data_IF_651180461695
#
_entry.id   IF_651180461695
#
_cell.length_a   1.000
_cell.length_b   1.000
_cell.length_c   1.000
_cell.angle_alpha   90.00
_cell.angle_beta   90.00
_cell.angle_gamma   90.00
#
_symmetry.space_group_name_H-M   'P 1'
#
loop_
_entity.id
_entity.type
_entity.pdbx_description
1 polymer ?
#
# COMPACT_ATOMS: atom_id res chain seq x y z
N UNK A 1 14.48 6.92 -14.12
CA UNK A 1 13.04 6.24 -13.59
C UNK A 1 12.76 6.85 -12.03
N UNK A 2 11.87 6.98 -11.64
CA UNK A 2 11.70 7.67 -10.47
C UNK A 2 11.46 6.79 -9.46
N UNK A 3 12.37 6.96 -7.88
CA UNK A 3 12.53 5.98 -6.99
C UNK A 3 11.90 6.60 -5.86
N UNK A 4 11.57 5.54 -4.95
CA UNK A 4 10.91 5.95 -3.34
C UNK A 4 12.16 5.86 -2.68
N UNK A 5 12.33 6.65 -1.79
CA UNK A 5 13.12 6.26 -0.52
C UNK A 5 12.63 6.49 0.63
N UNK A 6 13.28 6.26 1.65
CA UNK A 6 12.79 6.10 3.10
C UNK A 6 14.05 6.13 3.94
N UNK A 7 14.52 7.21 4.39
CA UNK A 7 15.84 7.09 5.54
C UNK A 7 15.46 7.67 6.63
N UNK A 8 15.99 6.93 7.82
CA UNK A 8 15.97 7.21 9.16
C UNK A 8 16.69 8.97 9.86
N UNK A 9 15.53 9.73 10.50
CA UNK A 9 15.56 10.78 10.74
C UNK A 9 16.24 10.69 12.18
N UNK A 10 17.15 11.52 12.72
CA UNK A 10 17.27 11.76 14.36
C UNK A 10 17.51 13.05 14.88
N UNK A 11 16.38 13.83 14.87
CA UNK A 11 16.42 15.26 15.22
C UNK A 11 16.74 15.57 16.88
N UNK A 12 17.58 16.14 17.11
CA UNK A 12 17.27 16.85 18.62
C UNK A 12 16.21 17.09 18.98
N UNK A 13 16.02 17.27 20.04
CA UNK A 13 14.91 17.39 21.21
C UNK A 13 14.03 18.94 20.80
N UNK A 14 14.92 19.48 20.38
CA UNK A 14 14.19 21.80 19.77
C UNK A 14 13.83 20.98 18.79
N UNK A 15 14.56 20.55 17.78
CA UNK A 15 13.91 20.00 16.08
C UNK A 15 12.66 19.60 16.24
N UNK A 16 12.59 18.40 17.25
CA UNK A 16 11.48 17.71 17.59
C UNK A 16 10.23 18.44 17.83
N UNK A 17 10.68 19.80 18.50
CA UNK A 17 9.48 20.40 19.36
C UNK A 17 8.98 21.04 17.56
N UNK A 18 10.01 21.89 17.22
CA UNK A 18 9.41 22.94 16.15
C UNK A 18 8.51 21.98 15.25
N UNK A 19 9.49 20.46 14.65
CA UNK A 19 8.88 19.70 13.33
C UNK A 19 6.91 19.46 13.96
N UNK A 20 7.14 19.22 15.41
CA UNK A 20 5.68 19.23 16.07
C UNK A 20 4.68 20.30 15.47
N UNK A 21 5.54 20.80 15.77
CA UNK A 21 4.13 22.70 15.64
C UNK A 21 4.49 22.73 14.17
N UNK A 22 4.98 22.66 13.51
CA UNK A 22 4.64 22.33 11.66
C UNK A 22 3.67 21.45 11.15
N UNK A 23 3.81 20.31 11.93
CA UNK A 23 2.63 19.17 11.56
C UNK A 23 1.70 19.46 12.55
N UNK A 24 1.75 20.24 13.27
CA UNK A 24 0.14 20.82 14.19
C UNK A 24 -0.21 21.87 13.22
N UNK A 25 0.47 22.37 12.68
CA UNK A 25 -0.23 23.55 11.70
C UNK A 25 -0.46 22.93 10.32
N UNK A 26 0.09 22.49 9.67
CA UNK A 26 -0.22 21.52 8.58
C UNK A 26 -1.68 20.46 8.88
N UNK A 27 -1.92 20.46 9.76
CA UNK A 27 -2.70 19.62 9.98
C UNK A 27 -4.33 20.35 10.34
N UNK A 28 -3.84 21.56 10.96
CA UNK A 28 -4.91 22.60 11.30
C UNK A 28 -5.56 22.73 10.10
N UNK A 29 -4.41 23.46 8.89
CA UNK A 29 -4.99 24.19 7.59
C UNK A 29 -6.17 22.88 6.89
N UNK A 30 -5.30 21.68 6.70
CA UNK A 30 -6.04 20.21 6.70
C UNK A 30 -7.45 20.14 6.97
N UNK A 31 -7.71 20.31 8.58
CA UNK A 31 -8.76 19.95 8.91
C UNK A 31 -9.71 21.17 9.12
N UNK A 32 -9.05 22.63 8.37
CA UNK A 32 -10.03 23.65 8.23
C UNK A 32 -10.48 23.80 7.16
N UNK A 33 -10.01 23.77 6.09
CA UNK A 33 -10.35 23.08 4.71
C UNK A 33 -11.60 21.93 4.41
N UNK A 34 -11.64 20.68 4.98
CA UNK A 34 -12.23 20.04 5.14
C UNK A 34 -13.92 20.90 6.08
N UNK A 35 -13.83 21.61 7.00
CA UNK A 35 -14.50 22.52 7.66
C UNK A 35 -15.33 23.55 6.40
N UNK A 36 -14.07 24.26 5.92
CA UNK A 36 -15.25 25.07 4.99
C UNK A 36 -15.49 24.00 3.76
N UNK A 37 -15.11 22.84 2.78
CA UNK A 37 -15.14 22.10 1.98
C UNK A 37 -17.05 21.56 2.77
N UNK A 38 -16.73 21.24 3.97
CA UNK A 38 -18.28 20.64 4.81
C UNK A 38 -19.36 22.12 4.79
N UNK A 39 -19.30 22.87 5.02
CA UNK A 39 -19.46 24.48 4.96
C UNK A 39 -20.19 24.63 4.19
N UNK A 40 -19.42 24.97 2.78
CA UNK A 40 -20.11 24.83 1.44
C UNK A 40 -20.89 23.56 0.98
N UNK A 41 -20.91 22.37 0.99
CA UNK A 41 -21.63 21.31 0.76
C UNK A 41 -22.94 21.19 1.11
N UNK A 42 -22.91 21.85 2.22
CA UNK A 42 -23.86 21.94 2.86
C UNK A 42 -25.00 23.54 3.06
N UNK A 43 -24.16 24.18 3.46
CA UNK A 43 -24.95 25.43 3.23
C UNK A 43 -24.85 26.47 1.62
N UNK A 44 -24.03 26.97 1.28
CA UNK A 44 -23.34 27.60 0.37
C UNK A 44 -24.09 26.61 -1.18
N UNK A 45 -24.39 25.38 -1.76
CA UNK A 45 -24.37 25.30 -2.59
C UNK A 45 -26.40 25.01 -2.68
N UNK A 46 -26.69 24.84 -1.47
CA UNK A 46 -28.23 24.98 -1.10
C UNK A 46 -28.84 26.45 -1.27
N UNK A 47 -28.18 27.59 -0.72
CA UNK A 47 -29.03 28.65 -0.54
C UNK A 47 -28.26 29.74 -1.20
N UNK A 48 -27.28 29.43 -1.85
CA UNK A 48 -26.20 30.65 -2.57
C UNK A 48 -26.89 30.58 -4.07
N UNK A 49 -27.15 31.81 -5.12
CA UNK A 49 -27.48 31.03 -6.39
C UNK A 49 -26.36 30.68 -6.95
N UNK A 50 -26.59 29.85 -8.40
CA UNK A 50 -25.40 29.51 -8.94
C UNK A 50 -24.59 30.78 -9.57
N UNK A 51 -23.52 30.61 -9.39
CA UNK A 51 -22.16 31.38 -9.73
C UNK A 51 -21.62 32.82 -8.38
N UNK A 52 -22.84 32.65 -7.47
CA UNK A 52 -22.21 33.57 -6.33
C UNK A 52 -21.21 32.76 -5.19
N UNK A 53 -20.65 31.69 -5.62
CA UNK A 53 -20.34 30.76 -4.42
C UNK A 53 -18.39 30.28 -4.58
N UNK A 54 -18.28 31.37 -3.83
CA UNK A 54 -16.41 30.76 -4.61
C UNK A 54 -15.86 29.58 -4.67
N UNK A 55 -15.33 29.32 -5.83
CA UNK A 55 -14.79 27.55 -6.07
C UNK A 55 -14.32 26.92 -4.67
N UNK A 56 -14.03 26.02 -4.52
CA UNK A 56 -12.83 25.46 -3.32
C UNK A 56 -11.46 25.60 -4.21
N UNK A 57 -11.06 26.21 -3.45
CA UNK A 57 -9.52 26.63 -3.39
C UNK A 57 -8.40 25.97 -2.64
N UNK A 58 -7.05 26.69 -3.23
CA UNK A 58 -5.93 26.29 -2.86
C UNK A 58 -5.42 27.81 -1.67
N UNK A 59 -6.26 28.43 -1.40
CA UNK A 59 -6.00 29.38 -0.52
C UNK A 59 -6.19 29.06 0.97
N UNK A 60 -5.54 29.51 1.95
CA UNK A 60 -5.36 29.13 2.90
C UNK A 60 -4.83 30.84 3.85
N UNK A 61 -4.58 31.99 3.52
CA UNK A 61 -4.50 32.94 3.94
C UNK A 61 -5.36 33.21 5.10
N UNK A 62 -6.90 33.40 4.81
CA UNK A 62 -8.14 33.45 5.54
C UNK A 62 -7.87 32.52 6.90
N UNK A 63 -7.05 31.43 7.28
CA UNK A 63 -7.05 30.66 8.46
C UNK A 63 -6.01 31.38 9.47
N UNK A 64 -6.11 32.53 8.76
CA UNK A 64 -4.24 33.08 9.66
C UNK A 64 -4.87 34.23 10.30
N UNK A 65 -5.16 34.49 11.54
CA UNK A 65 -5.61 35.46 12.60
C UNK A 65 -4.80 35.73 13.78
N UNK A 66 -4.63 36.58 13.83
CA UNK A 66 -3.95 37.45 15.42
C UNK A 66 -4.40 36.82 16.86
N UNK A 67 -5.94 36.74 16.71
CA UNK A 67 -6.84 36.41 17.61
C UNK A 67 -7.23 34.87 17.63
N UNK A 68 -7.22 34.14 17.02
CA UNK A 68 -7.85 33.00 16.35
C UNK A 68 -6.75 31.99 16.23
N UNK A 69 -5.30 32.13 15.72
CA UNK A 69 -4.35 31.02 15.61
C UNK A 69 -3.11 31.95 15.43
N UNK A 70 -2.68 32.53 16.07
CA UNK A 70 -1.62 33.23 15.91
C UNK A 70 0.04 32.31 15.97
N UNK A 71 -0.45 31.26 16.25
CA UNK A 71 0.58 30.32 16.06
C UNK A 71 1.12 29.83 14.82
N UNK A 72 0.11 29.90 13.87
CA UNK A 72 0.35 29.74 12.30
C UNK A 72 1.25 30.83 12.08
N UNK A 73 1.47 32.20 12.29
CA UNK A 73 2.56 32.80 11.92
C UNK A 73 4.14 32.46 12.68
N UNK A 74 3.95 31.61 13.16
CA UNK A 74 5.45 30.74 13.54
C UNK A 74 5.68 29.73 12.57
N UNK A 75 4.73 29.40 11.43
CA UNK A 75 4.78 28.33 10.83
C UNK A 75 5.36 28.73 8.98
N UNK A 76 6.26 28.38 8.68
CA UNK A 76 6.63 28.71 7.32
C UNK A 76 5.51 29.08 6.37
N UNK A 77 4.63 29.44 6.01
CA UNK A 77 3.84 30.41 5.03
C UNK A 77 3.44 28.88 4.13
N UNK A 78 4.60 28.45 3.28
CA UNK A 78 5.03 27.42 2.34
C UNK A 78 4.45 26.20 3.05
N UNK A 79 4.71 25.69 4.01
CA UNK A 79 4.04 24.47 4.14
C UNK A 79 2.34 24.63 4.99
N UNK A 80 2.14 25.80 5.07
CA UNK A 80 0.46 26.14 5.12
C UNK A 80 -0.15 25.85 3.67
N UNK A 81 0.45 26.78 3.00
CA UNK A 81 0.27 26.55 1.24
C UNK A 81 0.20 25.32 1.05
N UNK A 82 1.31 24.85 1.50
CA UNK A 82 1.28 22.86 0.75
C UNK A 82 0.16 22.38 1.28
N UNK A 83 -0.46 22.74 2.35
CA UNK A 83 -1.22 21.54 3.04
C UNK A 83 -1.97 21.91 2.66
N UNK A 84 -2.95 23.02 1.92
CA UNK A 84 -3.83 23.82 1.36
C UNK A 84 -3.80 22.69 -0.42
N UNK A 85 -2.89 22.80 -0.42
CA UNK A 85 -2.57 22.49 -2.20
C UNK A 85 -3.16 20.88 -2.05
N UNK A 86 -2.39 19.94 -1.10
CA UNK A 86 -2.41 18.76 -0.81
C UNK A 86 -3.71 18.61 -0.50
N UNK A 87 -4.48 18.93 0.25
CA UNK A 87 -6.33 18.78 0.29
C UNK A 87 -6.29 18.89 -0.56
N UNK A 88 -6.62 20.18 -1.38
CA UNK A 88 -7.34 20.15 -2.63
C UNK A 88 -6.94 19.39 -4.07
N UNK A 89 -5.42 18.64 -4.12
CA UNK A 89 -5.10 17.51 -5.03
C UNK A 89 -6.03 16.50 -4.35
N UNK A 90 -6.16 16.12 -3.20
CA UNK A 90 -6.49 14.88 -2.76
C UNK A 90 -8.39 15.24 -2.84
N UNK A 91 -8.90 16.25 -3.06
CA UNK A 91 -9.93 16.47 -3.09
C UNK A 91 -10.81 16.57 -4.56
N UNK A 92 -9.67 16.61 -5.19
CA UNK A 92 -10.22 16.40 -6.87
C UNK A 92 -9.66 14.74 -7.20
N UNK A 93 -8.76 14.28 -6.48
CA UNK A 93 -8.62 12.83 -6.99
C UNK A 93 -10.33 12.51 -6.47
N UNK A 94 -10.62 12.90 -5.49
CA UNK A 94 -12.32 12.18 -5.04
C UNK A 94 -13.31 12.44 -5.76
N UNK A 95 -13.29 13.76 -6.13
CA UNK A 95 -14.46 14.25 -7.63
C UNK A 95 -14.21 13.49 -8.58
N UNK A 96 -13.08 12.58 -9.37
CA UNK A 96 -12.75 11.80 -10.57
C UNK A 96 -12.83 10.34 -9.69
N UNK A 97 -13.50 10.21 -8.82
CA UNK A 97 -13.53 8.36 -8.24
C UNK A 97 -12.19 7.82 -7.81
N UNK A 98 -11.17 8.40 -7.71
CA UNK A 98 -9.58 7.86 -7.89
C UNK A 98 -9.56 7.72 -5.83
N UNK A 99 -10.02 8.10 -5.19
CA UNK A 99 -10.04 7.66 -3.72
C UNK A 99 -11.31 8.48 -2.81
N UNK A 100 -11.46 8.01 -1.38
CA UNK A 100 -12.27 8.31 -0.59
C UNK A 100 -12.21 10.12 -0.35
N UNK A 101 -13.55 11.09 0.03
CA UNK A 101 -13.45 12.06 0.46
C UNK A 101 -12.49 12.26 1.65
N UNK A 102 -12.10 13.48 1.99
CA UNK A 102 -11.08 13.89 2.55
C UNK A 102 -11.64 14.36 3.98
N UNK A 103 -10.80 13.61 4.98
CA UNK A 103 -11.02 13.12 6.09
C UNK A 103 -10.54 13.99 7.18
N UNK A 104 -10.79 14.78 8.21
CA UNK A 104 -10.33 15.63 9.19
C UNK A 104 -9.31 14.50 9.99
N UNK A 105 -8.16 14.95 10.68
CA UNK A 105 -6.84 14.32 10.33
C UNK A 105 -6.65 14.67 12.33
N UNK A 106 -7.10 13.39 12.96
CA UNK A 106 -6.76 13.76 14.51
C UNK A 106 -5.74 13.73 14.88
N UNK A 107 -5.55 14.26 15.93
CA UNK A 107 -4.18 14.17 16.99
C UNK A 107 -3.57 13.36 17.19
N UNK A 108 -2.43 12.77 16.77
CA UNK A 108 -2.28 11.16 16.82
C UNK A 108 -0.44 11.51 17.15
N UNK A 109 0.18 10.09 17.75
CA UNK A 109 1.60 10.28 17.24
C UNK A 109 1.90 9.88 15.71
N UNK A 110 1.47 9.85 15.06
CA UNK A 110 1.39 10.00 13.56
C UNK A 110 1.49 11.61 13.06
N UNK A 111 2.67 11.93 12.37
CA UNK A 111 2.67 13.38 11.94
C UNK A 111 3.17 13.56 10.80
N UNK A 112 3.02 14.28 10.13
CA UNK A 112 3.94 14.77 8.86
C UNK A 112 3.71 15.81 8.25
N UNK A 113 4.54 16.41 7.31
CA UNK A 113 4.92 17.44 6.61
C UNK A 113 5.42 17.73 5.63
N UNK A 114 4.82 18.16 4.64
CA UNK A 114 5.58 18.45 3.25
C UNK A 114 6.25 19.49 2.70
N UNK A 115 7.55 19.42 2.67
CA UNK A 115 8.44 20.71 2.31
C UNK A 115 8.53 20.29 0.59
N UNK A 116 8.20 21.72 0.15
CA UNK A 116 9.36 21.59 -1.12
C UNK A 116 10.23 22.42 -1.18
N UNK A 117 11.26 22.28 -2.30
CA UNK A 117 12.61 23.40 -2.45
C UNK A 117 12.72 24.15 -2.13
N UNK A 118 11.63 24.96 -1.53
CA UNK A 118 11.97 26.99 -0.92
C UNK A 118 12.44 26.36 0.08
N UNK A 119 12.03 25.21 1.06
CA UNK A 119 11.89 24.75 2.70
C UNK A 119 13.18 23.98 2.67
N UNK A 120 13.75 23.19 1.72
CA UNK A 120 15.05 22.64 2.13
C UNK A 120 16.22 22.51 0.88
N UNK A 121 17.43 22.12 1.25
CA UNK A 121 18.51 21.69 1.10
C UNK A 121 19.13 20.79 1.48
N UNK A 122 19.93 19.81 0.89
CA UNK A 122 21.28 18.96 0.87
C UNK A 122 22.21 19.42 0.59
N UNK A 123 23.68 19.52 1.74
CA UNK A 123 24.82 20.15 1.81
C UNK A 123 25.66 19.11 1.85
N UNK A 124 26.44 18.88 1.35
CA UNK A 124 27.54 17.61 1.20
C UNK A 124 28.66 18.64 2.47
N UNK A 125 28.91 18.23 3.92
CA UNK A 125 29.76 19.11 4.82
C UNK A 125 31.48 18.23 4.83
N UNK A 126 32.07 19.20 5.12
CA UNK A 126 33.46 18.89 4.78
C UNK A 126 34.02 17.28 5.37
N UNK A 127 33.47 16.80 6.09
CA UNK A 127 33.09 15.44 6.55
C UNK A 127 32.74 14.31 5.70
N UNK A 128 32.12 14.45 4.45
CA UNK A 128 32.04 14.45 3.45
C UNK A 128 30.36 13.95 3.68
N UNK A 129 29.48 14.22 5.00
CA UNK A 129 28.29 13.59 5.27
C UNK A 129 27.61 14.36 4.69
N UNK A 130 26.49 14.20 3.82
CA UNK A 130 25.53 14.44 3.46
C UNK A 130 24.63 15.20 4.80
N UNK A 131 23.93 15.90 4.98
CA UNK A 131 23.26 17.20 6.35
C UNK A 131 22.35 17.35 5.13
N UNK A 132 20.51 17.35 6.03
CA UNK A 132 19.83 18.29 5.20
C UNK A 132 19.26 19.26 6.50
N UNK A 133 19.28 20.64 5.70
CA UNK A 133 19.29 21.95 6.13
C UNK A 133 17.60 21.68 5.82
N UNK A 134 16.89 22.32 6.86
CA UNK A 134 15.39 22.45 7.14
C UNK A 134 14.90 24.02 7.62
N UNK A 135 14.50 24.55 6.42
CA UNK A 135 13.65 25.92 7.18
C UNK A 135 13.80 27.09 6.05
N UNK A 136 13.38 28.83 6.33
CA UNK A 136 13.66 29.67 5.98
C UNK A 136 15.16 30.12 6.17
N UNK A 137 15.41 31.16 5.81
CA UNK A 137 16.67 32.22 6.38
C UNK A 137 16.18 32.55 8.06
N UNK A 138 14.90 32.84 8.46
CA UNK A 138 14.57 33.56 9.71
C UNK A 138 13.71 32.31 10.48
N UNK A 139 12.90 30.97 9.83
CA UNK A 139 12.23 30.14 10.62
C UNK A 139 12.72 28.95 9.98
N UNK A 140 13.98 28.37 10.62
CA UNK A 140 14.66 27.10 10.34
C UNK A 140 14.61 26.06 11.71
N UNK A 141 14.78 25.21 11.43
CA UNK A 141 15.10 24.14 12.51
C UNK A 141 17.01 23.56 12.49
N UNK A 142 17.68 24.21 11.46
CA UNK A 142 18.84 24.01 11.19
C UNK A 142 19.06 22.58 10.50
N UNK A 143 20.16 22.00 10.63
CA UNK A 143 20.32 20.85 10.10
C UNK A 143 19.89 19.25 10.59
N UNK A 144 19.26 19.09 9.96
CA UNK A 144 18.76 17.47 10.20
C UNK A 144 20.04 16.24 9.90
N UNK A 145 19.83 15.68 11.08
CA UNK A 145 21.04 14.26 10.78
C UNK A 145 20.01 12.83 10.25
N UNK A 146 20.45 12.37 9.38
CA UNK A 146 19.86 11.25 8.82
C UNK A 146 20.53 10.25 8.08
N UNK A 147 20.19 8.77 8.30
CA UNK A 147 21.25 7.86 8.06
C UNK A 147 21.05 7.50 6.11
N UNK A 148 21.70 7.86 5.59
CA UNK A 148 21.51 7.14 4.47
C UNK A 148 22.39 5.98 3.78
N UNK A 149 22.01 4.73 2.78
CA UNK A 149 22.39 3.83 3.05
C UNK A 149 22.25 3.50 1.25
N UNK A 150 21.98 4.64 0.53
CA UNK A 150 22.22 4.44 -1.54
C UNK A 150 22.83 6.22 -1.63
N UNK A 151 23.35 6.27 -2.81
CA UNK A 151 23.05 7.88 -3.25
C UNK A 151 21.43 7.76 -3.92
N UNK A 152 21.54 9.52 -3.89
CA UNK A 152 20.40 9.84 -4.80
C UNK A 152 20.55 11.10 -5.09
N UNK A 153 19.66 11.36 -6.59
CA UNK A 153 19.59 12.63 -6.81
C UNK A 153 18.70 13.75 -6.33
N UNK A 154 19.20 15.03 -6.24
CA UNK A 154 18.24 15.89 -5.07
C UNK A 154 17.26 15.93 -5.89
N UNK A 155 16.07 15.78 -4.49
CA UNK A 155 14.63 15.30 -5.03
C UNK A 155 13.66 16.59 -4.85
N UNK A 156 13.14 16.71 -5.92
CA UNK A 156 11.86 18.53 -6.00
C UNK A 156 11.54 18.70 -4.52
N UNK A 157 10.42 17.61 -3.93
CA UNK A 157 10.11 17.61 -2.30
C UNK A 157 10.25 16.68 -1.50
N UNK A 158 10.08 16.85 -0.43
CA UNK A 158 10.51 16.00 0.62
C UNK A 158 9.22 15.57 1.60
N UNK A 159 8.80 14.52 2.42
CA UNK A 159 8.13 14.33 3.35
C UNK A 159 9.24 14.42 4.69
N UNK A 160 8.83 14.77 6.09
CA UNK A 160 9.39 14.66 7.26
C UNK A 160 8.25 13.76 7.65
N UNK A 161 8.52 12.93 8.20
CA UNK A 161 7.35 12.08 8.92
C UNK A 161 7.55 11.67 10.54
N UNK A 162 6.95 11.65 11.14
CA UNK A 162 6.60 11.01 12.82
C UNK A 162 6.07 10.41 12.88
N UNK A 163 6.46 9.06 13.01
CA UNK A 163 5.71 7.69 13.56
C UNK A 163 5.99 6.81 14.72
N UNK A 164 5.28 6.47 16.02
CA UNK A 164 5.99 5.66 17.05
C UNK A 164 6.98 6.33 17.33
N UNK A 165 7.34 7.47 17.54
CA UNK A 165 8.37 8.51 18.34
C UNK A 165 9.74 8.72 16.92
N UNK A 166 9.23 7.84 15.98
CA UNK A 166 10.94 7.99 14.88
C UNK A 166 10.38 8.61 13.93
N UNK A 167 11.12 9.27 13.86
CA UNK A 167 11.45 10.41 12.42
C UNK A 167 12.04 9.96 11.00
N UNK A 168 12.02 10.25 10.38
CA UNK A 168 11.82 9.66 8.79
C UNK A 168 11.68 10.99 7.88
N UNK A 169 12.79 10.58 6.99
CA UNK A 169 12.44 11.75 5.55
C UNK A 169 12.23 10.68 4.26
N UNK A 170 11.67 11.23 3.43
CA UNK A 170 10.97 10.17 2.30
C UNK A 170 10.85 11.53 1.18
N UNK A 171 11.31 10.92 0.20
CA UNK A 171 11.23 11.96 -1.03
C UNK A 171 11.10 10.77 -2.53
N UNK A 172 10.86 11.28 -3.60
CA UNK A 172 11.44 10.24 -4.44
C UNK A 172 12.21 11.48 -5.34
N UNK A 173 13.12 10.69 -6.09
CA UNK A 173 14.02 11.56 -6.81
C UNK A 173 14.26 10.24 -8.03
N UNK A 174 14.20 10.85 -9.39
CA UNK A 174 15.08 10.16 -10.82
C UNK A 174 16.55 9.77 -10.79
N UNK A 175 16.75 8.26 -10.33
CA UNK A 175 17.87 7.69 -10.99
C UNK A 175 18.70 7.62 -12.06
N UNK A 176 17.86 8.29 -12.71
CA UNK A 176 18.35 8.89 -14.22
C UNK A 176 18.19 7.28 -14.88
N UNK A 177 17.90 6.20 -14.88
CA UNK A 177 17.64 4.90 -15.80
C UNK A 177 16.72 5.08 -16.32
N UNK A 178 16.66 4.46 -17.44
CA UNK A 178 15.28 4.07 -18.34
C UNK A 178 14.10 3.92 -17.46
N UNK A 179 13.27 4.32 -18.27
CA UNK A 179 12.19 3.36 -18.27
C UNK A 179 11.87 2.32 -18.37
N UNK A 180 11.52 1.77 -17.39
CA UNK A 180 11.50 -0.55 -17.51
C UNK A 180 10.50 -0.67 -18.27
N UNK A 181 10.11 -1.56 -19.54
CA UNK A 181 9.15 -1.98 -20.19
C UNK A 181 7.91 -2.25 -19.44
N UNK A 182 6.41 -1.84 -20.16
CA UNK A 182 5.60 -2.06 -19.73
C UNK A 182 5.24 -3.25 -19.57
N UNK A 183 4.28 -3.71 -18.48
CA UNK A 183 3.97 -5.14 -18.62
C UNK A 183 2.86 -5.64 -19.56
N UNK A 184 2.34 -4.95 -20.72
CA UNK A 184 1.88 -5.14 -22.34
C UNK A 184 3.26 -5.43 -23.41
N UNK A 185 4.02 -4.42 -23.17
CA UNK A 185 5.61 -4.91 -23.74
C UNK A 185 6.16 -6.66 -23.63
N UNK A 186 6.43 -6.39 -22.17
CA UNK A 186 6.59 -7.95 -21.31
C UNK A 186 5.77 -9.26 -22.32
N UNK A 187 4.17 -8.82 -22.02
CA UNK A 187 3.30 -9.92 -22.51
C UNK A 187 3.76 -10.23 -23.70
N UNK A 188 3.51 -9.26 -24.88
CA UNK A 188 3.58 -9.57 -26.18
C UNK A 188 5.25 -10.16 -26.39
N UNK A 189 6.25 -10.14 -26.05
CA UNK A 189 7.44 -11.17 -26.05
C UNK A 189 7.26 -12.76 -25.01
N UNK A 190 6.45 -12.15 -24.27
CA UNK A 190 6.40 -14.05 -23.79
C UNK A 190 5.34 -14.63 -24.67
N UNK A 191 4.31 -13.93 -25.51
CA UNK A 191 3.88 -14.81 -26.21
C UNK A 191 3.97 -15.38 -27.43
N UNK A 192 5.76 -14.85 -27.69
CA UNK A 192 6.49 -15.38 -29.15
C UNK A 192 7.92 -16.50 -28.33
N UNK A 193 7.67 -16.68 -26.89
CA UNK A 193 8.57 -17.31 -26.64
C UNK A 193 8.18 -19.01 -26.76
N UNK A 194 9.36 -19.68 -26.68
CA UNK A 194 8.78 -21.03 -26.85
C UNK A 194 8.61 -21.75 -25.01
N UNK A 195 7.98 -22.44 -25.45
CA UNK A 195 7.52 -23.45 -24.09
C UNK A 195 8.66 -23.53 -22.92
N UNK A 196 9.79 -24.62 -23.66
CA UNK A 196 11.18 -24.80 -23.60
C UNK A 196 11.52 -23.30 -22.42
N UNK A 197 11.68 -22.12 -22.90
CA UNK A 197 12.36 -20.94 -22.03
C UNK A 197 11.56 -20.65 -21.05
N UNK A 198 10.37 -20.59 -21.25
CA UNK A 198 8.78 -20.30 -20.51
C UNK A 198 9.46 -21.36 -18.84
N UNK A 199 9.40 -22.47 -19.42
CA UNK A 199 9.58 -23.41 -18.19
C UNK A 199 10.49 -23.15 -17.39
N UNK A 200 11.87 -22.73 -17.94
CA UNK A 200 12.97 -22.29 -17.31
C UNK A 200 13.09 -21.09 -16.61
N UNK A 201 12.24 -19.76 -17.43
CA UNK A 201 12.21 -18.28 -16.89
C UNK A 201 10.85 -18.03 -16.18
N UNK A 202 10.59 -18.74 -15.50
CA UNK A 202 8.60 -18.39 -15.25
C UNK A 202 8.68 -19.28 -13.46
N UNK A 203 8.63 -18.71 -12.83
CA UNK A 203 8.65 -19.08 -11.32
C UNK A 203 7.18 -18.81 -10.94
N UNK A 204 6.33 -19.65 -10.56
CA UNK A 204 5.16 -19.49 -9.44
C UNK A 204 5.30 -18.89 -8.09
N UNK A 205 4.71 -18.23 -7.59
CA UNK A 205 4.52 -18.24 -6.13
C UNK A 205 3.85 -18.30 -5.13
N UNK A 206 3.61 -19.32 -4.42
CA UNK A 206 2.18 -19.33 -3.59
C UNK A 206 2.68 -18.80 -2.20
N UNK A 207 1.21 -18.25 -1.37
CA UNK A 207 1.73 -17.66 -0.82
C UNK A 207 0.87 -18.45 0.47
N UNK A 208 1.38 -18.56 1.49
CA UNK A 208 0.81 -19.23 2.82
C UNK A 208 1.09 -18.40 4.02
N UNK A 209 0.04 -18.80 5.00
CA UNK A 209 0.32 -18.43 6.20
C UNK A 209 1.59 -19.35 7.25
N UNK A 210 1.58 -20.48 7.41
CA UNK A 210 2.16 -21.21 7.65
C UNK A 210 4.24 -20.79 7.52
N UNK A 211 3.51 -21.06 5.76
CA UNK A 211 4.67 -20.45 5.34
C UNK A 211 4.69 -19.69 4.44
N UNK A 212 5.22 -18.82 4.79
CA UNK A 212 4.74 -17.40 3.92
C UNK A 212 4.81 -17.33 2.41
N UNK A 213 5.41 -17.66 2.03
CA UNK A 213 6.01 -18.12 0.43
C UNK A 213 6.90 -18.88 0.23
N UNK A 214 6.25 -19.86 -1.23
CA UNK A 214 6.96 -20.95 -1.85
C UNK A 214 6.82 -20.39 -3.43
N UNK A 215 8.17 -20.79 -3.54
CA UNK A 215 8.61 -21.04 -5.20
C UNK A 215 8.73 -22.18 -6.01
N UNK A 216 8.17 -23.20 -5.59
CA UNK A 216 8.48 -24.51 -6.58
C UNK A 216 9.75 -24.83 -6.23
N UNK A 217 10.44 -24.40 -5.84
CA UNK A 217 11.85 -24.45 -5.59
C UNK A 217 12.45 -24.75 -4.72
N UNK A 218 12.03 -23.69 -3.32
CA UNK A 218 11.85 -23.31 -2.27
C UNK A 218 10.97 -22.48 -1.21
N UNK A 219 11.09 -22.92 -0.03
CA UNK A 219 10.18 -22.74 0.77
C UNK A 219 10.86 -21.09 1.66
N UNK A 220 10.45 -19.70 1.76
CA UNK A 220 10.69 -18.69 1.94
C UNK A 220 10.02 -18.61 3.54
N UNK A 221 11.14 -18.21 4.71
CA UNK A 221 9.76 -18.76 5.70
C UNK A 221 10.70 -17.74 6.77
N UNK A 222 9.94 -16.76 7.94
CA UNK A 222 10.50 -15.99 8.95
C UNK A 222 11.79 -16.71 9.65
N UNK A 223 12.94 -16.04 9.93
CA UNK A 223 14.07 -16.89 10.88
C UNK A 223 13.32 -16.70 12.29
N UNK A 224 14.10 -18.25 12.43
CA UNK A 224 13.73 -18.04 14.37
C UNK A 224 13.63 -17.49 15.11
N UNK A 225 14.86 -16.52 15.28
CA UNK A 225 15.13 -15.35 15.88
C UNK A 225 13.81 -13.98 15.48
N UNK A 226 13.48 -14.02 14.31
CA UNK A 226 12.48 -12.93 13.58
C UNK A 226 11.30 -13.42 14.72
N UNK A 227 11.25 -14.95 14.24
CA UNK A 227 9.69 -15.83 15.14
C UNK A 227 9.63 -15.06 16.62
N UNK A 228 10.88 -15.42 17.37
CA UNK A 228 10.74 -15.23 18.50
C UNK A 228 10.83 -13.88 18.87
N UNK A 229 11.13 -12.72 18.41
CA UNK A 229 11.00 -11.44 18.38
C UNK A 229 9.52 -10.92 18.41
N UNK A 230 8.72 -11.30 17.18
CA UNK A 230 7.56 -11.21 17.21
C UNK A 230 6.23 -11.63 18.25
N UNK A 231 7.11 -13.05 18.70
CA UNK A 231 5.80 -13.50 19.63
C UNK A 231 6.32 -12.71 21.17
N UNK A 232 7.14 -12.46 21.14
CA UNK A 232 8.29 -11.25 22.36
C UNK A 232 7.48 -10.24 22.39
N UNK A 233 6.79 -9.43 21.11
CA UNK A 233 6.27 -8.42 20.94
C UNK A 233 4.74 -8.57 21.24
N UNK A 234 4.40 -9.82 20.42
CA UNK A 234 2.81 -9.91 20.70
C UNK A 234 2.44 -10.20 22.25
N UNK A 235 3.85 -10.87 23.11
CA UNK A 235 3.51 -10.89 24.99
C UNK A 235 3.10 -9.64 25.10
N UNK A 236 4.08 -8.37 24.99
CA UNK A 236 3.86 -7.24 25.18
C UNK A 236 2.88 -6.28 25.06
N UNK A 237 2.46 -6.37 23.62
CA UNK A 237 1.49 -6.11 23.08
C UNK A 237 0.12 -6.54 24.10
N UNK A 238 -0.34 -7.70 24.40
CA UNK A 238 -1.04 -8.22 25.54
C UNK A 238 -1.19 -7.56 26.48
N UNK A 239 -0.08 -7.32 26.93
CA UNK A 239 0.19 -6.09 28.72
C UNK A 239 -0.19 -5.40 28.47
N UNK A 240 0.19 -4.65 27.20
CA UNK A 240 0.33 -3.49 27.49
C UNK A 240 -1.53 -2.62 27.25
N UNK A 241 -1.97 -3.13 26.48
CA UNK A 241 -3.49 -3.46 26.09
C UNK A 241 -4.45 -3.59 27.32
N UNK A 242 -3.99 -4.82 28.39
CA UNK A 242 -4.46 -5.06 29.54
C UNK A 242 -4.28 -3.93 30.68
N UNK A 243 -3.10 -3.09 30.10
CA UNK A 243 -2.97 -2.26 30.86
C UNK A 243 -3.98 -0.78 30.68
N UNK A 244 -3.99 -0.44 29.33
CA UNK A 244 -4.59 0.85 28.60
C UNK A 244 -6.16 0.53 29.15
N UNK A 245 -6.55 -0.28 28.87
CA UNK A 245 -7.81 -0.94 29.36
C UNK A 245 -7.98 -0.65 30.82
N UNK A 246 -6.99 -0.74 32.08
CA UNK A 246 -7.49 0.17 33.42
C UNK A 246 -7.24 1.26 33.55
N UNK A 247 -6.49 1.96 32.28
CA UNK A 247 -6.37 3.23 32.52
C UNK A 247 -7.03 4.54 32.40
N UNK A 248 -7.63 5.35 32.86
CA UNK A 248 -8.38 6.50 33.23
C UNK A 248 -8.39 7.38 31.56
N UNK A 249 -9.43 7.30 30.45
CA UNK A 249 -9.05 8.08 29.57
C UNK A 249 -8.84 9.60 29.39
N UNK A 250 -8.16 10.03 28.92
CA UNK A 250 -7.49 11.00 29.13
C UNK A 250 -6.25 11.77 29.56
N UNK A 251 -5.88 10.51 29.90
CA UNK A 251 -4.51 10.48 31.46
C UNK A 251 -3.48 10.58 30.80
N UNK A 252 -2.03 11.68 31.15
CA UNK A 252 -1.08 11.26 30.55
C UNK A 252 -0.49 9.72 30.69
N UNK A 253 -0.62 9.31 31.78
CA UNK A 253 -0.37 7.49 32.30
C UNK A 253 -0.74 7.04 30.65
N UNK A 254 -1.93 6.74 30.06
CA UNK A 254 -2.63 6.21 29.41
C UNK A 254 -1.88 6.55 28.34
N UNK A 255 -1.66 7.96 27.53
CA UNK A 255 -0.64 8.38 26.64
C UNK A 255 0.12 7.97 26.13
N UNK A 256 1.24 7.40 27.66
CA UNK A 256 2.54 6.80 27.74
C UNK A 256 2.22 5.47 27.19
N UNK A 257 1.31 4.86 27.85
CA UNK A 257 1.00 2.91 27.31
C UNK A 257 0.72 3.25 25.94
N UNK A 258 -0.29 4.06 25.43
CA UNK A 258 -0.57 4.02 23.65
C UNK A 258 0.50 3.97 22.97
N UNK A 259 1.89 4.87 23.31
CA UNK A 259 3.09 4.92 22.75
C UNK A 259 3.86 3.79 23.19
N UNK A 260 3.69 2.83 23.91
CA UNK A 260 4.24 1.81 24.01
C UNK A 260 3.55 1.15 23.20
N UNK A 261 2.50 1.17 23.45
CA UNK A 261 1.41 -0.41 22.11
C UNK A 261 2.17 0.00 20.66
N UNK A 262 2.18 1.43 20.21
CA UNK A 262 2.41 2.01 19.12
C UNK A 262 4.26 1.56 18.86
N UNK A 263 4.70 1.67 19.87
CA UNK A 263 6.36 1.42 19.37
C UNK A 263 6.65 -0.21 19.24
N UNK A 264 5.52 -0.96 19.85
CA UNK A 264 5.51 -2.81 19.91
C UNK A 264 5.13 -2.93 18.22
N UNK A 265 3.91 -2.53 18.12
CA UNK A 265 3.34 -2.83 16.36
C UNK A 265 4.33 -2.46 15.57
N UNK A 266 4.80 -0.99 15.66
CA UNK A 266 6.12 -0.58 14.58
C UNK A 266 7.21 -1.61 14.94
N UNK A 267 7.77 -2.11 15.66
CA UNK A 267 8.43 -3.49 15.75
C UNK A 267 8.23 -4.44 14.66
N UNK A 268 7.08 -4.75 15.16
CA UNK A 268 6.65 -6.05 14.46
C UNK A 268 6.55 -5.67 13.07
N UNK A 269 6.02 -4.58 12.37
CA UNK A 269 5.71 -4.16 10.97
C UNK A 269 7.08 -4.00 10.46
N UNK A 270 7.68 -3.44 10.76
CA UNK A 270 9.45 -3.41 10.27
C UNK A 270 10.32 -4.85 9.83
N UNK A 271 9.87 -5.66 10.69
CA UNK A 271 10.31 -7.37 10.92
C UNK A 271 9.62 -8.00 9.98
N UNK A 272 8.39 -7.99 9.84
CA UNK A 272 7.62 -8.11 8.50
C UNK A 272 8.24 -7.52 6.87
N UNK A 273 8.15 -5.95 7.00
CA UNK A 273 8.92 -5.69 5.67
C UNK A 273 10.43 -5.95 5.47
N UNK A 274 10.99 -6.48 6.42
CA UNK A 274 12.60 -6.41 6.32
C UNK A 274 12.46 -8.01 5.46
N UNK A 275 11.56 -9.25 6.13
CA UNK A 275 11.38 -10.37 5.43
C UNK A 275 11.14 -10.12 4.11
N UNK A 276 9.72 -9.43 3.64
CA UNK A 276 9.57 -9.06 2.31
C UNK A 276 10.34 -8.54 1.66
N UNK A 277 11.39 -7.69 2.41
CA UNK A 277 12.44 -7.33 1.53
C UNK A 277 13.89 -8.14 1.21
N UNK A 278 13.78 -9.09 1.92
CA UNK A 278 14.77 -9.97 1.77
C UNK A 278 14.19 -10.63 0.74
N UNK A 279 12.91 -11.43 0.71
CA UNK A 279 12.20 -12.75 0.09
C UNK A 279 12.07 -11.87 -1.30
N UNK A 280 11.48 -11.03 -1.37
CA UNK A 280 11.47 -10.02 -3.04
C UNK A 280 12.75 -9.63 -3.49
N UNK A 281 13.53 -9.16 -2.98
CA UNK A 281 15.38 -9.51 -3.25
C UNK A 281 15.59 -10.51 -3.60
N UNK A 282 15.90 -11.97 -3.30
CA UNK A 282 16.39 -13.17 -3.54
C UNK A 282 15.18 -13.89 -4.82
N UNK A 283 13.88 -13.16 -4.78
CA UNK A 283 13.26 -14.00 -5.55
C UNK A 283 13.47 -12.76 -7.55
N UNK A 284 14.15 -11.90 -7.38
CA UNK A 284 14.07 -10.97 -8.45
C UNK A 284 15.67 -11.27 -8.73
N UNK A 285 16.64 -11.59 -7.85
CA UNK A 285 17.95 -11.64 -8.29
C UNK A 285 18.18 -13.16 -9.05
N UNK A 286 17.19 -14.28 -8.66
CA UNK A 286 17.12 -15.76 -9.22
C UNK A 286 17.26 -15.75 -10.58
N UNK A 287 17.32 -16.72 -11.32
CA UNK A 287 17.21 -16.95 -12.57
C UNK A 287 16.45 -16.73 -13.46
N UNK A 288 14.96 -16.58 -13.00
CA UNK A 288 13.67 -16.23 -13.58
C UNK A 288 13.60 -14.92 -14.02
N UNK A 289 13.08 -14.54 -15.08
CA UNK A 289 12.89 -13.44 -15.54
C UNK A 289 11.57 -12.93 -15.37
N UNK A 290 10.06 -14.18 -15.36
CA UNK A 290 8.96 -13.90 -14.93
C UNK A 290 8.28 -14.47 -13.55
N UNK A 291 7.89 -13.53 -12.95
CA UNK A 291 7.60 -13.88 -11.77
C UNK A 291 5.85 -13.76 -11.47
N UNK A 292 5.39 -14.93 -11.09
CA UNK A 292 3.46 -15.08 -11.18
C UNK A 292 2.97 -15.20 -9.96
N UNK A 293 2.28 -14.38 -9.16
CA UNK A 293 1.23 -14.66 -8.42
C UNK A 293 0.41 -15.09 -8.19
N UNK A 294 -0.07 -15.65 -6.89
CA UNK A 294 -2.23 -15.65 -7.35
C UNK A 294 -2.81 -14.65 -7.22
N UNK A 295 -4.10 -13.96 -8.27
CA UNK A 295 -4.77 -12.87 -7.62
C UNK A 295 -5.87 -13.40 -6.17
N UNK A 296 -4.82 -13.38 -5.17
CA UNK A 296 -5.50 -13.03 -3.82
C UNK A 296 -6.34 -11.81 -3.45
N UNK A 297 -7.70 -11.90 -3.73
CA UNK A 297 -8.43 -10.59 -2.79
C UNK A 297 -7.95 -10.83 -1.28
N UNK A 298 -7.41 -10.38 -1.03
CA UNK A 298 -7.30 -10.49 0.66
C UNK A 298 -8.35 -9.42 1.45
N UNK A 299 -8.74 -8.32 1.17
CA UNK A 299 -9.95 -7.70 1.96
C UNK A 299 -11.24 -8.35 2.03
N UNK A 300 -11.07 -9.75 0.40
CA UNK A 300 -12.17 -10.22 0.87
C UNK A 300 -12.44 -11.41 1.61
N UNK A 301 -11.18 -11.96 1.64
CA UNK A 301 -10.45 -12.98 2.50
C UNK A 301 -10.50 -12.79 4.07
N UNK A 302 -10.02 -11.12 4.30
CA UNK A 302 -10.14 -10.79 5.82
C UNK A 302 -11.61 -10.29 6.47
N UNK A 303 -12.56 -10.67 5.38
CA UNK A 303 -14.03 -9.69 6.15
C UNK A 303 -14.34 -10.43 6.63
N UNK A 304 -15.01 -9.62 7.97
CA UNK A 304 -15.49 -10.27 9.28
C UNK A 304 -16.77 -11.12 8.74
N UNK A 305 -17.29 -11.98 9.37
CA UNK A 305 -18.34 -13.09 8.78
C UNK A 305 -19.68 -12.13 9.49
N UNK A 306 -20.71 -12.25 8.65
CA UNK A 306 -22.06 -12.07 8.97
C UNK A 306 -22.02 -12.32 10.17
N UNK A 307 -23.30 -11.68 10.97
CA UNK A 307 -24.04 -11.90 12.50
C UNK A 307 -25.01 -13.02 11.39
N UNK A 308 -25.28 -14.34 12.05
CA UNK A 308 -26.26 -15.14 12.46
C UNK A 308 -27.24 -15.50 12.94
N UNK A 309 -28.31 -14.84 13.06
CA UNK A 309 -30.26 -15.22 13.53
C UNK A 309 -30.35 -16.71 13.90
N UNK A 310 -30.71 -17.24 14.77
CA UNK A 310 -32.16 -18.15 14.44
C UNK A 310 -33.06 -18.01 14.23
N UNK A 311 -34.54 -18.67 14.07
CA UNK A 311 -35.37 -18.39 13.53
C UNK A 311 -36.02 -17.33 14.44
N UNK A 312 -35.88 -17.14 16.18
CA UNK A 312 -36.77 -16.47 17.34
C UNK A 312 -35.66 -15.00 16.96
N UNK A 313 -34.83 -14.47 15.91
CA UNK A 313 -34.37 -13.66 16.03
C UNK A 313 -32.58 -13.22 16.84
N UNK A 314 -32.44 -14.80 17.32
CA UNK A 314 -31.73 -14.34 18.41
C UNK A 314 -30.06 -14.79 17.92
N UNK A 315 -29.01 -14.29 18.18
CA UNK A 315 -27.82 -13.80 17.94
C UNK A 315 -27.19 -15.21 17.61
N UNK A 316 -26.56 -16.17 17.08
CA UNK A 316 -25.62 -17.37 17.61
C UNK A 316 -24.58 -17.22 16.63
N UNK A 317 -23.26 -18.52 17.19
CA UNK A 317 -22.20 -18.23 17.01
C UNK A 317 -22.00 -18.29 15.58
N UNK A 318 -20.83 -17.74 14.78
CA UNK A 318 -20.85 -17.45 14.11
C UNK A 318 -19.14 -17.52 13.53
N UNK A 319 -18.44 -18.30 14.60
CA UNK A 319 -16.73 -18.45 14.19
C UNK A 319 -16.23 -17.24 14.28
N UNK A 320 -16.98 -16.38 14.55
CA UNK A 320 -15.91 -14.89 14.53
C UNK A 320 -14.54 -14.62 15.21
N UNK A 321 -14.76 -15.37 16.53
CA UNK A 321 -13.44 -15.85 16.62
C UNK A 321 -11.92 -16.67 16.40
N UNK A 322 -12.43 -17.86 15.55
CA UNK A 322 -11.92 -18.24 14.96
C UNK A 322 -11.33 -17.60 13.39
N UNK A 323 -12.24 -16.87 12.75
CA UNK A 323 -12.24 -16.08 11.80
C UNK A 323 -11.03 -14.81 12.03
N UNK A 324 -11.68 -13.96 12.85
CA UNK A 324 -10.35 -13.43 13.36
C UNK A 324 -8.92 -13.52 13.88
N UNK A 325 -9.00 -14.73 14.13
CA UNK A 325 -7.79 -15.50 14.02
C UNK A 325 -6.43 -15.68 12.96
N UNK A 326 -7.47 -16.09 11.98
CA UNK A 326 -7.34 -16.27 11.44
C UNK A 326 -6.80 -14.99 9.77
N UNK A 327 -7.43 -14.60 9.82
CA UNK A 327 -7.55 -12.77 9.40
C UNK A 327 -6.33 -12.18 10.07
N UNK A 328 -5.62 -12.23 11.58
CA UNK A 328 -4.94 -12.19 12.34
C UNK A 328 -3.46 -12.33 10.84
N UNK A 329 -3.48 -13.55 11.07
CA UNK A 329 -2.54 -14.55 10.55
C UNK A 329 -2.44 -14.03 9.23
N UNK A 330 -3.11 -14.21 8.20
CA UNK A 330 -3.25 -13.74 7.09
C UNK A 330 -2.45 -12.48 6.96
N UNK A 331 -3.08 -11.50 7.82
CA UNK A 331 -2.48 -9.85 7.41
C UNK A 331 -0.96 -10.04 8.61
N UNK A 332 -0.60 -10.86 9.18
CA UNK A 332 0.92 -11.06 9.64
C UNK A 332 2.17 -11.07 8.74
N UNK A 333 1.46 -11.91 7.83
CA UNK A 333 2.41 -12.14 6.43
C UNK A 333 3.14 -11.17 5.83
N UNK A 334 2.05 -10.28 5.72
CA UNK A 334 2.28 -8.99 4.65
C UNK A 334 2.43 -9.12 3.23
N UNK A 335 1.64 -9.81 2.55
CA UNK A 335 1.54 -10.28 1.36
C UNK A 335 1.92 -9.39 0.18
N UNK A 336 1.01 -8.27 0.73
CA UNK A 336 0.59 -6.75 0.11
C UNK A 336 2.06 -6.45 -0.13
N UNK A 337 2.85 -5.96 1.17
CA UNK A 337 4.39 -5.74 0.83
C UNK A 337 4.83 -6.49 -0.15
N UNK A 338 5.33 -7.76 -0.13
CA UNK A 338 6.23 -8.32 -0.75
C UNK A 338 6.01 -8.85 -2.69
N UNK A 339 4.27 -8.22 -2.96
CA UNK A 339 4.20 -8.24 -4.24
C UNK A 339 4.71 -6.99 -4.57
N UNK A 340 4.31 -5.38 -3.84
CA UNK A 340 4.82 -4.36 -3.86
C UNK A 340 6.27 -4.61 -4.60
N UNK A 341 6.77 -4.95 -3.12
CA UNK A 341 8.58 -5.01 -3.21
C UNK A 341 9.38 -5.88 -4.68
N UNK A 342 8.45 -6.92 -4.91
CA UNK A 342 8.52 -7.49 -6.19
C UNK A 342 8.66 -7.19 -7.26
N UNK A 343 7.42 -6.23 -7.75
CA UNK A 343 7.11 -5.57 -8.36
C UNK A 343 8.36 -4.16 -9.05
N UNK A 344 8.56 -3.42 -7.60
CA UNK A 344 9.35 -2.81 -8.43
C UNK A 344 10.68 -2.87 -8.56
N UNK A 345 11.19 -3.65 -7.95
CA UNK A 345 12.78 -4.37 -8.28
C UNK A 345 12.97 -5.44 -9.11
N UNK A 346 11.87 -6.08 -9.53
CA UNK A 346 11.78 -7.09 -11.06
C UNK A 346 11.66 -5.73 -12.10
N UNK A 347 11.23 -4.79 -12.07
CA UNK A 347 10.67 -3.64 -12.95
C UNK A 347 12.11 -3.29 -13.30
N UNK A 348 13.05 -2.94 -12.31
CA UNK A 348 14.44 -1.99 -12.19
C UNK A 348 15.54 -3.07 -12.63
N UNK A 349 15.39 -4.86 -12.42
CA UNK A 349 15.84 -5.66 -13.05
C UNK A 349 15.77 -6.17 -14.97
N UNK A 350 14.59 -5.04 -15.36
CA UNK A 350 14.03 -5.84 -16.58
C UNK A 350 13.05 -7.22 -16.51
N UNK A 351 12.66 -7.84 -15.41
CA UNK A 351 11.94 -8.59 -15.05
C UNK A 351 10.60 -8.21 -14.77
N UNK A 352 9.20 -9.25 -15.12
CA UNK A 352 8.02 -9.53 -15.24
C UNK A 352 7.14 -9.83 -14.37
N UNK A 353 6.25 -9.21 -13.74
CA UNK A 353 5.80 -9.55 -12.58
C UNK A 353 4.15 -9.70 -13.23
N UNK A 354 3.44 -10.95 -13.09
CA UNK A 354 2.08 -11.08 -13.27
C UNK A 354 1.58 -11.98 -12.23
N UNK A 355 -0.01 -11.70 -12.42
CA UNK A 355 -0.61 -12.80 -11.67
C UNK A 355 -1.78 -13.62 -12.34
N UNK A 356 -2.22 -14.87 -12.05
CA UNK A 356 -3.04 -15.62 -12.24
C UNK A 356 -3.74 -15.79 -11.56
N UNK A 357 -5.17 -16.27 -11.78
CA UNK A 357 -6.44 -16.57 -11.49
C UNK A 357 -6.28 -17.81 -9.93
N UNK A 358 -6.54 -17.05 -8.64
CA UNK A 358 -6.19 -17.70 -7.45
C UNK A 358 -7.26 -19.28 -7.47
N UNK A 359 -8.16 -19.27 -7.89
CA UNK A 359 -9.97 -20.23 -8.01
C UNK A 359 -8.91 -21.44 -8.17
N UNK A 360 -8.67 -22.46 -7.21
CA UNK A 360 -8.57 -23.85 -7.20
C UNK A 360 -6.68 -24.42 -7.21
N UNK A 361 -5.89 -23.25 -7.06
CA UNK A 361 -4.74 -23.55 -7.19
C UNK A 361 -3.95 -24.51 -6.14
N UNK A 362 -4.62 -24.84 -5.00
CA UNK A 362 -4.55 -25.33 -3.69
C UNK A 362 -4.72 -27.03 -4.13
N UNK A 363 -5.91 -27.35 -5.15
CA UNK A 363 -6.35 -28.40 -5.07
C UNK A 363 -6.21 -28.92 -6.78
N UNK A 364 -5.62 -28.29 -7.56
CA UNK A 364 -5.11 -28.83 -9.02
C UNK A 364 -3.69 -29.29 -8.82
N UNK A 365 -3.74 -30.90 -9.73
CA UNK A 365 -2.74 -31.33 -9.53
C UNK A 365 -1.79 -30.82 -10.47
N UNK A 366 -0.56 -30.67 -10.32
CA UNK A 366 0.51 -30.08 -10.60
C UNK A 366 1.25 -30.92 -12.15
N UNK A 367 0.76 -32.00 -12.11
CA UNK A 367 1.22 -32.92 -13.16
C UNK A 367 -0.10 -33.62 -13.57
N UNK A 368 -1.36 -33.75 -13.57
CA UNK A 368 -2.45 -34.26 -14.30
C UNK A 368 -3.60 -33.07 -14.52
N UNK A 369 -2.91 -32.44 -13.88
CA UNK A 369 -4.23 -30.90 -14.20
C UNK A 369 -5.79 -31.28 -13.23
N UNK A 370 -5.60 -32.80 -12.83
CA UNK A 370 -7.01 -32.93 -12.17
C UNK A 370 -7.11 -32.09 -10.79
N UNK A 371 -8.26 -31.73 -10.86
CA UNK A 371 -8.36 -30.79 -9.48
C UNK A 371 -9.98 -31.37 -8.58
N UNK A 372 -9.33 -31.53 -7.37
CA UNK A 372 -10.67 -32.39 -6.45
C UNK A 372 -10.64 -31.93 -5.21
N UNK A 373 -11.43 -31.64 -4.55
CA UNK A 373 -10.87 -31.07 -3.03
C UNK A 373 -10.20 -31.98 -1.87
N UNK A 374 -9.96 -33.19 -2.45
CA UNK A 374 -9.53 -34.38 -1.87
C UNK A 374 -8.33 -34.61 -2.01
N UNK A 375 -7.72 -34.26 -3.30
CA UNK A 375 -6.22 -34.00 -3.41
C UNK A 375 -5.32 -32.70 -2.43
N UNK A 376 -6.17 -32.34 -1.80
CA UNK A 376 -5.45 -31.65 -0.50
C UNK A 376 -6.60 -31.66 0.93
N UNK A 377 -6.32 -33.30 1.24
CA UNK A 377 -6.14 -33.60 2.39
C UNK A 377 -5.89 -32.31 3.83
N UNK A 378 -4.61 -32.59 4.27
CA UNK A 378 -3.53 -31.77 4.86
C UNK A 378 -3.28 -30.20 4.28
N UNK A 379 -2.71 -29.44 5.25
CA UNK A 379 -2.37 -28.30 4.41
C UNK A 379 -0.56 -28.75 4.48
N UNK A 380 0.03 -29.77 4.31
CA UNK A 380 1.70 -29.95 4.19
C UNK A 380 1.39 -30.96 2.94
N UNK A 381 0.33 -32.17 2.89
CA UNK A 381 0.44 -33.08 2.15
C UNK A 381 -0.38 -32.82 0.95
N UNK A 382 -0.17 -33.57 -0.19
CA UNK A 382 -0.69 -33.29 -1.41
C UNK A 382 -0.79 -34.78 -1.98
N UNK A 383 -1.67 -35.16 -2.29
CA UNK A 383 -2.11 -36.25 -2.86
C UNK A 383 -3.15 -36.34 -4.01
N UNK A 384 -2.68 -36.35 -5.58
CA UNK A 384 -4.02 -36.60 -6.37
C UNK A 384 -4.38 -37.96 -6.87
N UNK A 385 -5.79 -37.53 -6.52
CA UNK A 385 -6.89 -38.65 -7.00
C UNK A 385 -6.84 -39.60 -7.65
N UNK A 386 -6.65 -39.17 -9.12
CA UNK A 386 -6.26 -39.57 -10.36
C UNK A 386 -5.22 -40.06 -10.45
N UNK A 387 -3.93 -39.68 -10.95
CA UNK A 387 -2.44 -40.04 -11.17
C UNK A 387 -1.89 -40.27 -10.16
N UNK A 388 -2.20 -40.37 -8.52
CA UNK A 388 -0.94 -40.60 -7.79
C UNK A 388 -0.44 -39.62 -7.18
N UNK A 389 -0.02 -38.36 -7.65
CA UNK A 389 1.32 -37.86 -7.83
C UNK A 389 1.16 -37.22 -5.95
N UNK A 390 2.11 -37.70 -5.60
CA UNK A 390 2.12 -37.30 -4.51
C UNK A 390 4.10 -35.76 -4.39
N UNK A 391 2.94 -34.70 -3.43
CA UNK A 391 4.40 -34.09 -3.22
C UNK A 391 3.57 -33.08 -1.75
N UNK A 392 4.53 -32.17 -1.53
CA UNK A 392 4.05 -30.75 -0.78
C UNK A 392 3.27 -30.18 -1.08
N UNK A 393 2.28 -29.39 -0.73
CA UNK A 393 0.80 -28.91 -1.55
C UNK A 393 1.20 -27.77 -1.31
N UNK A 394 2.06 -26.47 -0.52
CA UNK A 394 2.59 -25.43 -0.86
C UNK A 394 3.45 -25.45 -2.10
N UNK A 395 4.23 -26.84 -2.39
CA UNK A 395 4.92 -26.95 -3.88
C UNK A 395 4.44 -27.19 -4.77
N UNK A 396 3.44 -27.97 -4.74
CA UNK A 396 2.69 -28.04 -5.99
C UNK A 396 1.83 -26.71 -6.65
N UNK A 397 0.87 -26.18 -5.41
CA UNK A 397 0.35 -25.03 -5.72
C UNK A 397 1.13 -24.35 -6.42
N UNK A 398 2.74 -23.40 -6.04
CA UNK A 398 3.33 -23.04 -7.07
C UNK A 398 3.71 -23.57 -8.25
N UNK A 399 3.92 -24.80 -8.41
CA UNK A 399 3.92 -25.24 -9.61
C UNK A 399 2.81 -25.14 -10.56
N UNK A 400 1.74 -25.10 -10.10
CA UNK A 400 -0.16 -24.78 -10.66
C UNK A 400 -0.18 -23.65 -11.29
N UNK A 401 0.50 -22.66 -10.32
CA UNK A 401 0.97 -21.01 -10.79
C UNK A 401 1.41 -20.76 -11.97
N UNK A 402 3.22 -21.76 -12.16
CA UNK A 402 3.32 -21.44 -13.02
C UNK A 402 3.04 -22.10 -14.48
N UNK A 403 2.81 -23.51 -14.31
CA UNK A 403 1.73 -23.92 -15.22
C UNK A 403 1.01 -23.33 -16.12
N UNK A 404 -0.16 -22.76 -14.84
CA UNK A 404 -1.14 -22.10 -15.63
C UNK A 404 -0.94 -20.28 -16.07
N UNK A 405 0.34 -19.55 -15.86
CA UNK A 405 1.28 -18.38 -16.64
C UNK A 405 1.48 -18.74 -17.70
N UNK A 406 2.42 -19.92 -17.77
CA UNK A 406 2.98 -20.66 -19.48
C UNK A 406 1.95 -20.91 -20.03
N UNK A 407 0.29 -21.07 -19.65
CA UNK A 407 -0.84 -21.39 -20.82
C UNK A 407 -1.27 -20.16 -20.90
N UNK A 408 -1.30 -19.39 -20.18
CA UNK A 408 -1.22 -17.96 -21.03
C UNK A 408 -0.71 -16.89 -21.46
N UNK A 409 0.85 -16.98 -21.52
CA UNK A 409 1.74 -16.85 -22.54
C UNK A 409 1.43 -17.62 -23.90
N UNK A 410 1.35 -18.75 -23.83
CA UNK A 410 0.57 -19.74 -25.08
C UNK A 410 -0.18 -19.50 -25.71
N UNK A 411 -1.38 -18.98 -24.72
CA UNK A 411 -3.03 -18.61 -25.84
C UNK A 411 -2.96 -17.17 -26.20
N UNK A 412 -2.91 -16.83 -27.29
CA UNK A 412 -3.38 -15.55 -28.28
C UNK A 412 -4.31 -14.82 -27.78
N UNK A 413 -4.98 -15.58 -27.53
CA UNK A 413 -6.04 -14.14 -26.59
C UNK A 413 -5.94 -13.84 -25.27
N UNK A 414 -4.75 -13.83 -24.40
CA UNK A 414 -4.47 -13.28 -23.24
C UNK A 414 -4.85 -12.06 -23.27
N UNK A 415 -5.13 -11.54 -22.21
CA UNK A 415 -5.12 -10.57 -21.96
C UNK A 415 -4.48 -9.25 -20.43
N UNK A 416 -4.14 -8.41 -20.08
CA UNK A 416 -4.18 -8.23 -18.64
C UNK A 416 -5.42 -7.46 -18.30
N UNK A 417 -5.64 -7.26 -16.68
CA UNK A 417 -6.70 -6.98 -16.43
C UNK A 417 -6.01 -6.24 -15.12
N UNK A 418 -7.14 -5.23 -14.42
CA UNK A 418 -6.42 -5.06 -13.18
C UNK A 418 -5.08 -3.89 -12.86
N UNK A 419 -5.91 -3.41 -11.48
CA UNK A 419 -4.53 -2.44 -11.16
C UNK A 419 -3.58 -2.96 -10.35
N UNK A 420 -1.80 -2.41 -10.65
CA UNK A 420 -0.87 -2.80 -10.28
C UNK A 420 -0.19 -3.61 -10.51
N UNK A 421 0.08 -4.82 -10.04
CA UNK A 421 0.50 -5.88 -10.98
C UNK A 421 -1.30 -6.89 -11.58
N UNK A 422 -0.84 -6.99 -12.42
CA UNK A 422 -2.01 -7.06 -13.52
C UNK A 422 -2.06 -8.76 -13.66
N UNK A 423 -3.32 -9.26 -13.73
CA UNK A 423 -3.63 -10.50 -13.86
C UNK A 423 -4.01 -10.83 -15.60
N UNK A 424 -3.06 -12.33 -15.90
CA UNK A 424 -3.54 -12.64 -16.85
C UNK A 424 -4.86 -13.33 -16.89
N UNK A 425 -6.06 -13.02 -17.93
CA UNK A 425 -6.86 -13.47 -18.39
C UNK A 425 -7.41 -13.72 -19.72
N UNK A 426 -8.04 -14.58 -20.20
CA UNK A 426 -8.41 -15.35 -21.43
C UNK A 426 -9.55 -13.66 -21.88
N UNK A 427 -8.96 -13.52 -22.85
CA UNK A 427 -9.76 -12.05 -23.64
C UNK A 427 -11.00 -12.39 -24.16
N UNK A 428 -12.01 -11.31 -24.00
CA UNK A 428 -13.48 -12.01 -24.14
C UNK A 428 -13.40 -11.99 -25.33
N UNK A 429 -13.66 -13.22 -25.83
CA UNK A 429 -14.08 -13.34 -27.56
C UNK A 429 -15.87 -13.15 -27.08
N UNK A 430 -16.20 -11.84 -28.34
CA UNK A 430 -17.49 -11.58 -28.31
C UNK A 430 -18.44 -12.94 -28.11
N UNK A 431 -18.74 -13.11 -27.09
CA UNK A 431 -20.23 -13.93 -27.19
C UNK A 431 -20.96 -12.88 -26.45
N UNK A 432 -21.74 -12.45 -27.77
CA UNK A 432 -23.16 -11.63 -27.83
C UNK A 432 -24.08 -12.85 -26.89
N UNK A 433 -24.46 -12.72 -25.80
CA UNK A 433 -25.67 -13.62 -25.22
C UNK A 433 -26.56 -12.63 -25.50
N UNK A 434 -27.97 -13.46 -26.11
CA UNK A 434 -29.08 -13.48 -25.93
C UNK A 434 -29.82 -12.27 -24.95
N UNK A 435 -29.97 -11.04 -25.06
CA UNK A 435 -30.63 -10.85 -23.88
C UNK A 435 -31.91 -10.74 -23.81
N UNK A 436 -31.74 -10.85 -22.28
CA UNK A 436 -33.60 -10.74 -21.56
C UNK A 436 -33.86 -9.71 -21.44
N UNK A 437 -34.49 -8.96 -21.95
CA UNK A 437 -34.51 -7.48 -22.17
C UNK A 437 -35.75 -7.01 -20.88
N UNK A 438 -35.49 -6.25 -19.93
CA UNK A 438 -36.13 -5.48 -19.10
C UNK A 438 -35.98 -3.60 -20.01
N UNK A 439 -37.07 -3.21 -20.09
CA UNK A 439 -37.29 -1.95 -20.84
C UNK A 439 -36.78 -0.45 -19.94
N UNK A 440 -35.94 -0.25 -20.69
CA UNK A 440 -34.69 1.23 -20.20
C UNK A 440 -35.41 2.32 -20.14
N UNK A 441 -35.95 3.75 -19.49
CA UNK A 441 -36.37 4.94 -20.27
C UNK A 441 -35.35 5.66 -20.65
N UNK A 442 -36.04 6.37 -21.62
CA UNK A 442 -35.61 7.01 -22.76
C UNK A 442 -34.16 7.73 -22.81
N UNK A 443 -33.31 7.81 -23.87
CA UNK A 443 -32.05 8.57 -24.34
C UNK A 443 -32.19 9.83 -24.33
N UNK A 444 -31.43 10.42 -23.61
CA UNK A 444 -30.88 11.87 -23.65
C UNK A 444 -29.75 11.81 -24.85
N UNK A 445 -30.00 12.36 -26.01
CA UNK A 445 -29.19 12.75 -27.11
C UNK A 445 -27.48 13.43 -25.95
N UNK A 446 -26.50 13.03 -26.15
CA UNK A 446 -25.28 14.13 -26.05
C UNK A 446 -24.40 13.67 -27.14
N UNK A 447 -24.23 14.80 -28.06
CA UNK A 447 -23.48 15.31 -28.85
C UNK A 447 -21.85 14.75 -28.34
N UNK A 448 -21.37 14.55 -29.77
CA UNK A 448 -19.63 13.99 -29.60
C UNK A 448 -18.72 15.30 -29.03
N UNK A 449 -18.02 14.58 -28.13
CA UNK A 449 -16.71 15.33 -27.72
C UNK A 449 -15.24 14.53 -28.36
N UNK A 450 -14.69 15.29 -29.01
CA UNK A 450 -13.48 14.70 -29.74
C UNK A 450 -12.52 13.81 -28.25
N UNK A 451 -11.73 12.73 -28.70
CA UNK A 451 -11.17 12.17 -27.80
C UNK A 451 -9.71 13.13 -28.24
N UNK A 452 -9.13 13.77 -26.75
CA UNK A 452 -8.00 14.46 -26.54
C UNK A 452 -7.73 12.94 -25.93
N UNK A 453 -5.89 12.29 -26.37
CA UNK A 453 -5.44 11.57 -25.80
C UNK A 453 -4.65 12.46 -24.85
N UNK A 454 -4.95 12.31 -23.33
CA UNK A 454 -4.14 12.57 -22.22
C UNK A 454 -3.23 11.34 -21.95
N UNK A 455 -1.90 11.62 -22.08
CA UNK A 455 -0.95 11.28 -21.38
C UNK A 455 -0.59 11.15 -20.42
N UNK A 456 -1.30 10.32 -19.54
CA UNK A 456 -1.11 10.06 -18.06
C UNK A 456 0.29 9.94 -17.48
N UNK A 457 0.88 10.97 -16.77
CA UNK A 457 2.02 11.16 -16.30
C UNK A 457 1.89 9.97 -15.13
N UNK A 458 2.72 8.94 -15.38
CA UNK A 458 3.17 7.63 -14.37
C UNK A 458 3.31 8.72 -12.83
N UNK A 459 1.95 7.96 -11.92
CA UNK A 459 1.78 8.04 -10.89
C UNK A 459 3.20 7.87 -9.83
N UNK A 460 3.65 8.25 -9.26
CA UNK A 460 4.74 8.26 -8.29
C UNK A 460 4.21 7.44 -7.71
N UNK A 461 4.26 6.24 -7.31
CA UNK A 461 3.44 5.45 -6.10
C UNK A 461 4.35 5.73 -4.96
N UNK A 462 4.20 7.36 -4.50
CA UNK A 462 3.92 7.24 -2.91
C UNK A 462 3.12 6.18 -2.47
N UNK A 463 4.07 5.45 -1.59
CA UNK A 463 4.18 4.66 -0.43
C UNK A 463 2.90 5.19 0.35
N UNK A 464 2.21 5.57 0.05
CA UNK A 464 1.00 6.27 1.44
C UNK A 464 0.59 4.40 1.87
N UNK A 465 1.60 4.72 2.92
CA UNK A 465 1.26 3.09 3.95
C UNK A 465 -0.10 4.06 4.37
N UNK A 466 -1.41 2.91 3.66
CA UNK A 466 -2.72 3.24 4.10
C UNK A 466 -3.01 2.75 5.39
N UNK A 467 -2.74 3.49 6.39
CA UNK A 467 -3.22 3.21 7.76
C UNK A 467 -4.27 1.89 8.27
N UNK A 468 -3.50 0.72 8.01
CA UNK A 468 -4.57 -0.48 8.96
C UNK A 468 -5.27 0.72 10.02
N UNK A 469 -6.71 0.76 9.88
CA UNK A 469 -7.20 0.89 11.24
C UNK A 469 -7.51 -0.70 11.89
N UNK A 470 -6.51 -0.50 12.65
CA UNK A 470 -6.50 -1.88 13.38
C UNK A 470 -6.97 -1.06 15.04
N UNK A 471 -8.61 -1.59 15.14
CA UNK A 471 -8.76 -0.74 16.48
C UNK A 471 -8.31 -0.74 18.06
#
# INVERSE_FOLDING_TARGET
>A
MLQGIRLKANPTDQQKLVLSQWMGCARFVWNAKCDEHRYYSTYAKKYCPIGMYAPIDTKAAQFKSEELSPWLSDCPSQIIRNSATNWYKTYRKYMNGQCGKPKKKAKTDKGSVYLTKELFRFDICADGVTRLFIGTKTNNIGYLSFKTHRLFNEPKSIYIRKEAGQYSVSFCYDDGSEEPATEKEHLEYLKGASKEWLEEHVIGVDRGVVIPVHTGVKPYDFEEDQKKNMDKRQRYLKRFQRRLSRQTKGSNRRQKTKNRISRQHKKVANIRQDFCHQTSRTMVDSKAKVIVFEDLKTSKMTRRPKAKKDQNGKFISNKAKQKAGLNKAILNVGWHFLETYTRYKAAKAGKAVFKVPAPFTSQECADCGHTHPDNRKTQERFLCGQCGHFDNADRNASIVIKKRAIKFFMDSGTELVGKGIPVLTKGRGAKCKPGKGKPSPAARSETSKKKRTVTTPVACLVLEARSFRGE
#
